data_IF_918630066122
#
_entry.id   IF_918630066122
#
_cell.length_a   1.000
_cell.length_b   1.000
_cell.length_c   1.000
_cell.angle_alpha   90.00
_cell.angle_beta   90.00
_cell.angle_gamma   90.00
#
_symmetry.space_group_name_H-M   'P 1'
#
loop_
_entity.id
_entity.type
_entity.pdbx_description
1 polymer ?
#
# COMPACT_ATOMS: atom_id res chain seq x y z
N UNK A 1 10.33 1.85 4.61
CA UNK A 1 9.78 2.88 4.02
C UNK A 1 8.09 3.40 5.20
N UNK A 2 7.65 4.37 5.56
CA UNK A 2 6.50 4.23 6.18
C UNK A 2 5.23 3.68 5.08
N UNK A 3 5.36 4.43 3.66
CA UNK A 3 4.15 4.49 2.83
C UNK A 3 4.36 2.96 1.95
N UNK A 4 5.40 2.16 2.05
CA UNK A 4 5.43 0.74 1.83
C UNK A 4 4.99 -0.06 2.92
N UNK A 5 4.82 0.12 3.83
CA UNK A 5 4.25 -0.79 5.20
C UNK A 5 3.03 -0.42 5.45
N UNK A 6 2.12 1.02 4.75
CA UNK A 6 1.27 1.54 4.89
C UNK A 6 0.48 0.44 3.65
N UNK A 7 1.13 0.83 2.32
CA UNK A 7 0.49 0.26 1.06
C UNK A 7 0.67 -1.92 1.44
N UNK A 8 1.37 -2.01 1.73
CA UNK A 8 1.55 -3.36 2.43
C UNK A 8 0.28 -3.95 3.62
N UNK A 9 0.14 -3.22 4.71
CA UNK A 9 -1.01 -3.58 5.23
C UNK A 9 -2.30 -3.27 4.85
N UNK A 10 -2.99 -2.05 3.52
CA UNK A 10 -4.09 -1.58 3.55
C UNK A 10 -4.50 -2.75 2.39
N UNK A 11 -3.09 -3.42 1.79
CA UNK A 11 -3.52 -4.56 0.55
C UNK A 11 -3.94 -5.72 1.44
N UNK A 12 -2.90 -6.25 2.59
CA UNK A 12 -3.48 -7.23 3.57
C UNK A 12 -4.93 -7.74 4.22
N UNK A 13 -5.02 -6.30 4.50
CA UNK A 13 -6.68 -5.94 5.13
C UNK A 13 -7.71 -6.21 4.63
N UNK A 14 -7.77 -5.23 2.97
CA UNK A 14 -9.01 -5.59 2.33
C UNK A 14 -8.61 -6.75 1.42
N UNK A 15 -7.93 -7.99 1.19
CA UNK A 15 -7.67 -9.14 1.01
C UNK A 15 -8.22 -10.00 2.12
N UNK A 16 -7.91 -9.63 2.92
CA UNK A 16 -8.53 -10.84 4.61
C UNK A 16 -9.94 -10.00 4.25
N UNK A 17 -10.43 -8.75 4.70
CA UNK A 17 -11.99 -8.85 4.12
C UNK A 17 -12.96 -9.39 3.48
N UNK A 18 -11.91 -9.56 2.45
CA UNK A 18 -12.69 -10.02 1.17
C UNK A 18 -13.05 -11.20 1.36
N UNK A 19 -12.12 -12.11 1.85
CA UNK A 19 -11.62 -13.40 2.20
C UNK A 19 -12.80 -13.95 2.90
N UNK A 20 -12.61 -13.47 4.16
CA UNK A 20 -14.20 -13.25 5.27
C UNK A 20 -15.41 -13.25 4.55
N UNK A 21 -15.71 -12.56 3.83
CA UNK A 21 -17.23 -11.92 3.29
C UNK A 21 -17.15 -13.39 2.16
N UNK A 22 -16.25 -13.31 1.64
CA UNK A 22 -16.40 -14.84 0.74
C UNK A 22 -16.92 -15.97 1.56
N UNK A 23 -15.90 -16.66 2.87
CA UNK A 23 -16.11 -17.48 3.13
C UNK A 23 -17.49 -18.06 4.25
N UNK A 24 -17.79 -16.34 4.51
CA UNK A 24 -19.59 -16.46 5.25
C UNK A 24 -20.73 -16.60 3.59
N UNK A 25 -20.16 -16.69 2.50
CA UNK A 25 -21.08 -16.86 1.58
C UNK A 25 -21.51 -15.77 0.62
N UNK A 26 -20.67 -14.68 0.79
CA UNK A 26 -21.41 -13.34 0.32
C UNK A 26 -20.77 -12.14 1.18
N UNK A 27 -20.97 -11.13 0.08
CA UNK A 27 -20.36 -9.76 0.70
C UNK A 27 -22.01 -8.96 0.83
N UNK A 28 -21.64 -8.19 2.27
CA UNK A 28 -23.28 -7.57 2.38
C UNK A 28 -22.75 -5.85 1.99
N UNK A 29 -23.98 -5.40 2.09
CA UNK A 29 -24.32 -3.95 1.50
C UNK A 29 -23.53 -2.93 1.97
N UNK A 30 -23.65 -3.02 3.51
CA UNK A 30 -22.31 -2.22 4.82
C UNK A 30 -21.53 -2.24 3.88
N UNK A 31 -20.76 -3.94 4.19
CA UNK A 31 -19.29 -4.34 3.39
C UNK A 31 -18.91 -3.40 2.49
N UNK A 32 -19.64 -4.12 1.52
CA UNK A 32 -19.13 -3.03 0.18
C UNK A 32 -19.17 -1.43 0.02
N UNK A 33 -20.07 -0.82 0.51
CA UNK A 33 -19.65 0.79 1.10
C UNK A 33 -18.12 0.79 1.73
N UNK A 34 -17.89 0.13 2.74
CA UNK A 34 -16.81 0.03 3.77
C UNK A 34 -15.23 -0.10 2.74
N UNK A 35 -15.39 -1.08 1.61
CA UNK A 35 -14.44 -2.02 0.83
C UNK A 35 -14.33 -0.85 -0.22
N UNK A 36 -15.33 -0.21 -1.13
CA UNK A 36 -15.12 0.43 -1.79
C UNK A 36 -14.57 1.96 -1.16
N UNK A 37 -14.74 2.87 0.40
CA UNK A 37 -14.20 3.55 0.77
C UNK A 37 -12.73 3.55 1.04
N UNK A 38 -12.31 2.44 1.27
CA UNK A 38 -10.75 2.11 1.57
C UNK A 38 -10.17 1.90 0.61
N UNK A 39 -10.78 0.99 -0.23
CA UNK A 39 -10.38 0.88 -2.04
C UNK A 39 -9.82 2.48 -2.29
N UNK A 40 -10.84 3.41 -2.59
CA UNK A 40 -10.79 4.75 -3.19
C UNK A 40 -9.58 5.76 -2.68
N UNK A 41 -9.35 5.46 -1.23
CA UNK A 41 -8.92 5.69 -0.37
C UNK A 41 -6.58 5.53 -0.58
N UNK A 42 -6.95 3.82 -0.93
CA UNK A 42 -5.94 2.99 -1.31
C UNK A 42 -5.25 3.55 -2.42
N UNK A 43 -6.43 3.60 -3.36
CA UNK A 43 -5.84 3.67 -5.23
C UNK A 43 -5.15 5.29 -4.90
N UNK A 44 -6.06 6.40 -4.13
CA UNK A 44 -5.12 7.65 -4.28
C UNK A 44 -3.99 7.87 -3.40
N UNK A 45 -3.87 7.40 -2.64
CA UNK A 45 -2.50 6.59 -1.78
C UNK A 45 -1.59 6.37 -2.96
N UNK A 46 -1.98 4.84 -3.54
CA UNK A 46 -0.60 4.30 -4.49
C UNK A 46 -0.21 5.19 -5.57
N UNK A 47 -1.28 5.89 -6.51
CA UNK A 47 -1.51 7.20 -7.11
C UNK A 47 -0.53 8.60 -7.03
N UNK A 48 -0.58 8.84 -5.75
CA UNK A 48 0.39 9.96 -4.80
C UNK A 48 1.53 9.29 -4.91
N UNK A 49 1.93 8.27 -4.03
CA UNK A 49 3.20 7.47 -4.24
C UNK A 49 4.13 7.59 -5.03
N UNK A 50 3.19 7.19 -5.71
CA UNK A 50 4.72 6.87 -7.38
C UNK A 50 4.12 8.33 -7.77
N UNK A 51 3.80 8.77 -8.43
CA UNK A 51 3.82 10.49 -8.58
C UNK A 51 4.64 11.31 -7.78
N UNK A 52 5.29 10.69 -6.91
CA UNK A 52 5.84 11.77 -5.67
C UNK A 52 7.54 10.96 -5.73
N UNK A 53 7.59 9.44 -6.28
CA UNK A 53 8.72 9.37 -6.77
C UNK A 53 9.22 9.73 -7.41
N UNK A 54 8.58 8.95 -9.30
CA UNK A 54 8.89 9.68 -10.22
C UNK A 54 9.09 11.01 -10.88
N UNK A 55 8.35 12.37 -10.02
CA UNK A 55 8.81 13.46 -9.69
C UNK A 55 10.29 13.84 -8.64
N UNK A 56 10.32 13.32 -8.09
CA UNK A 56 11.14 14.23 -6.88
C UNK A 56 12.04 12.53 -6.57
N UNK A 57 12.21 11.43 -5.97
CA UNK A 57 12.66 10.61 -5.37
C UNK A 57 13.87 9.97 -6.65
N UNK A 58 13.23 9.21 -7.83
CA UNK A 58 14.08 8.57 -8.98
C UNK A 58 15.01 9.25 -9.67
N UNK A 59 14.48 11.02 -9.87
CA UNK A 59 15.73 11.98 -10.31
C UNK A 59 17.05 12.02 -9.20
N UNK A 60 16.55 11.63 -8.38
CA UNK A 60 17.62 12.25 -7.20
C UNK A 60 18.50 10.38 -6.77
N UNK A 61 17.73 9.15 -7.16
CA UNK A 61 18.73 7.95 -6.99
C UNK A 61 19.48 8.03 -8.17
N UNK A 62 18.74 8.45 -9.37
CA UNK A 62 19.47 8.42 -10.74
C UNK A 62 20.78 8.93 -10.90
N UNK A 63 21.09 9.67 -9.51
CA UNK A 63 22.64 10.45 -9.70
C UNK A 63 23.33 9.71 -9.58
N UNK A 64 23.35 8.30 -8.42
CA UNK A 64 24.13 7.42 -7.94
C UNK A 64 24.32 6.15 -8.67
N UNK A 65 23.07 5.77 -9.25
CA UNK A 65 22.70 4.26 -9.60
C UNK A 65 21.94 4.46 -10.82
N UNK A 66 22.05 3.53 -11.40
CA UNK A 66 21.29 3.24 -13.13
C UNK A 66 20.55 2.46 -12.20
N UNK A 67 19.33 3.37 -12.60
CA UNK A 67 17.71 2.30 -12.01
C UNK A 67 17.48 1.66 -13.47
N UNK A 68 17.47 0.34 -13.15
CA UNK A 68 16.72 -0.52 -14.12
C UNK A 68 15.34 -0.07 -14.35
N UNK A 69 15.44 -0.24 -16.09
CA UNK A 69 14.03 0.34 -16.70
C UNK A 69 13.12 -0.64 -16.66
N UNK A 70 13.31 -1.89 -15.61
CA UNK A 70 12.37 -2.59 -15.10
C UNK A 70 11.60 -1.61 -14.13
N UNK A 71 11.68 -0.91 -13.42
CA UNK A 71 11.18 -0.42 -11.94
C UNK A 71 10.49 0.71 -12.70
N UNK A 72 10.93 1.45 -13.88
CA UNK A 72 9.80 2.33 -14.42
C UNK A 72 8.98 1.73 -15.21
N UNK A 73 8.59 0.38 -16.20
CA UNK A 73 8.01 -0.09 -16.20
C UNK A 73 7.05 -1.02 -15.51
N UNK A 74 7.15 -0.74 -14.68
CA UNK A 74 6.34 -1.70 -13.58
C UNK A 74 5.75 -0.36 -12.90
N UNK A 75 5.59 0.46 -12.77
CA UNK A 75 4.80 1.59 -12.48
C UNK A 75 3.36 1.68 -12.96
N UNK A 76 3.79 1.45 -14.62
CA UNK A 76 2.46 1.75 -15.47
C UNK A 76 1.91 -0.36 -15.83
N UNK A 77 2.60 -1.32 -15.45
CA UNK A 77 1.59 -2.76 -15.28
C UNK A 77 1.05 -2.85 -14.11
N UNK A 78 1.75 -1.97 -12.90
CA UNK A 78 0.49 -2.12 -11.69
C UNK A 78 -0.34 -0.59 -12.06
N UNK A 79 -0.40 0.06 -12.09
CA UNK A 79 -1.06 1.36 -12.97
C UNK A 79 -2.23 0.83 -13.43
N UNK A 80 -2.21 -0.38 -14.37
CA UNK A 80 -3.78 -0.69 -14.93
C UNK A 80 -3.58 -2.05 -14.18
N UNK A 81 -3.06 -2.48 -13.14
CA UNK A 81 -3.85 -3.02 -12.28
C UNK A 81 -4.92 -2.35 -11.35
N UNK A 82 -4.77 -1.28 -10.96
CA UNK A 82 -5.27 -0.83 -9.83
C UNK A 82 -6.21 -0.11 -10.92
N UNK A 83 -6.44 0.22 -11.99
CA UNK A 83 -7.48 0.67 -12.56
C UNK A 83 -8.70 -0.71 -13.25
N UNK A 84 -8.20 -1.97 -12.92
CA UNK A 84 -8.87 -3.20 -13.65
C UNK A 84 -9.89 -3.07 -12.00
N UNK A 85 -8.75 -3.21 -10.85
CA UNK A 85 -9.34 -3.32 -9.29
C UNK A 85 -10.59 -2.51 -9.25
N UNK A 86 -10.49 -0.90 -9.65
CA UNK A 86 -11.22 -0.17 -9.12
C UNK A 86 -12.23 -0.56 -10.29
N UNK A 87 -12.35 -1.03 -11.39
CA UNK A 87 -13.50 -1.11 -12.02
C UNK A 87 -14.34 -2.88 -11.52
N UNK A 88 -13.74 -3.16 -10.67
CA UNK A 88 -14.33 -4.56 -10.16
C UNK A 88 -14.94 -3.97 -9.18
N UNK A 89 -14.44 -2.79 -8.27
CA UNK A 89 -15.01 -2.29 -6.98
C UNK A 89 -16.60 -1.45 -7.79
N UNK A 90 -16.19 -0.75 -8.69
CA UNK A 90 -16.97 -0.10 -9.02
C UNK A 90 -18.35 -0.76 -9.21
N UNK A 91 -18.14 -1.90 -9.71
CA UNK A 91 -19.35 -3.37 -10.05
C UNK A 91 -19.98 -4.21 -8.71
N UNK A 92 -19.13 -3.29 -7.27
CA UNK A 92 -19.83 -4.57 -6.74
C UNK A 92 -21.80 -4.18 -5.95
N UNK A 93 -22.03 -5.28 -6.29
CA UNK A 93 -23.77 -5.00 -6.00
C UNK A 93 -24.62 -5.26 -6.87
N UNK A 94 -23.74 -4.66 -8.41
CA UNK A 94 -24.10 -5.02 -9.92
C UNK A 94 -24.44 -6.13 -10.27
N UNK A 95 -24.12 -7.21 -9.69
CA UNK A 95 -23.45 -8.70 -10.59
C UNK A 95 -24.84 -9.67 -9.42
N UNK A 96 -24.88 -11.02 -9.76
CA UNK A 96 -25.23 -12.08 -9.04
C UNK A 96 -24.52 -11.97 -7.63
N UNK A 97 -24.67 -12.61 -6.35
CA UNK A 97 -24.00 -12.69 -4.97
C UNK A 97 -23.37 -13.90 -5.17
N UNK A 98 -21.64 -13.32 -5.15
CA UNK A 98 -20.93 -14.38 -5.23
C UNK A 98 -19.59 -14.12 -6.19
N UNK A 99 -19.99 -14.19 -6.97
CA UNK A 99 -19.11 -13.71 -8.23
C UNK A 99 -17.78 -12.80 -8.37
N UNK A 100 -18.91 -11.70 -8.15
CA UNK A 100 -17.89 -10.68 -7.98
C UNK A 100 -16.74 -10.45 -6.99
N UNK A 101 -17.21 -11.13 -5.15
CA UNK A 101 -16.10 -11.06 -4.74
C UNK A 101 -14.62 -12.39 -4.73
N UNK A 102 -14.77 -13.25 -5.79
CA UNK A 102 -14.01 -14.15 -5.68
C UNK A 102 -13.59 -13.32 -6.63
N UNK A 103 -13.86 -12.90 -7.87
CA UNK A 103 -12.89 -11.49 -9.15
C UNK A 103 -12.32 -10.74 -8.32
N UNK A 104 -12.87 -9.67 -7.39
CA UNK A 104 -12.09 -8.97 -6.46
C UNK A 104 -10.87 -9.65 -5.54
N UNK A 105 -11.27 -10.42 -5.18
CA UNK A 105 -9.89 -11.27 -4.35
C UNK A 105 -8.33 -11.93 -5.44
N UNK A 106 -8.86 -12.38 -6.44
CA UNK A 106 -8.36 -12.62 -7.31
C UNK A 106 -7.42 -11.40 -8.01
N UNK A 107 -7.90 -10.58 -8.61
CA UNK A 107 -7.54 -9.15 -8.36
C UNK A 107 -6.48 -8.34 -7.43
N UNK A 108 -6.78 -8.43 -6.34
CA UNK A 108 -6.20 -8.04 -5.44
C UNK A 108 -4.96 -8.54 -5.22
N UNK A 109 -4.97 -10.48 -5.52
CA UNK A 109 -3.56 -11.07 -5.19
C UNK A 109 -3.06 -11.01 -6.37
N UNK A 110 -3.34 -10.70 -7.87
CA UNK A 110 -2.48 -10.34 -8.96
C UNK A 110 -1.38 -9.22 -8.59
N UNK A 111 -2.46 -7.76 -8.07
CA UNK A 111 -1.85 -6.89 -7.87
C UNK A 111 -0.41 -6.84 -6.96
N UNK A 112 -1.36 -7.82 -5.53
CA UNK A 112 -0.25 -7.93 -4.49
C UNK A 112 1.13 -8.47 -4.95
N UNK A 113 0.74 -9.92 -5.37
CA UNK A 113 2.18 -9.81 -6.34
C UNK A 113 2.58 -9.88 -6.88
N UNK A 114 2.70 -8.64 -7.87
CA UNK A 114 3.29 -7.20 -8.49
C UNK A 114 3.83 -5.89 -7.64
N UNK A 115 3.00 -5.30 -6.58
CA UNK A 115 3.20 -4.37 -6.07
C UNK A 115 4.42 -4.92 -4.63
N UNK A 116 4.18 -6.28 -4.21
CA UNK A 116 5.10 -6.51 -2.86
C UNK A 116 6.59 -6.43 -3.18
N UNK A 117 7.19 -7.22 -4.98
CA UNK A 117 8.54 -7.01 -4.69
C UNK A 117 8.92 -6.10 -5.53
N UNK A 118 7.53 -5.10 -6.05
CA UNK A 118 7.89 -3.82 -6.44
C UNK A 118 8.59 -2.63 -5.31
N UNK A 119 7.91 -2.83 -3.98
CA UNK A 119 7.96 -2.03 -2.70
C UNK A 119 9.22 -2.75 -2.67
N UNK A 120 10.07 -3.41 -2.40
CA UNK A 120 11.21 -4.51 -2.34
C UNK A 120 11.96 -3.84 -2.74
N UNK A 121 11.91 -3.99 -3.90
CA UNK A 121 13.43 -3.68 -5.00
C UNK A 121 13.49 -1.76 -4.89
N UNK A 122 12.71 -1.15 -4.56
CA UNK A 122 12.91 -0.04 -4.20
C UNK A 122 12.99 0.48 -3.10
N UNK A 123 13.60 -0.46 -1.75
CA UNK A 123 13.44 -0.34 -0.75
C UNK A 123 15.42 -0.73 -0.46
N UNK A 124 15.52 -1.57 -1.36
CA UNK A 124 16.69 -1.57 -1.98
C UNK A 124 17.56 -0.42 -2.25
N UNK A 125 17.11 0.15 -3.61
CA UNK A 125 17.76 1.10 -4.03
C UNK A 125 18.09 2.00 -2.95
N UNK A 126 17.82 2.49 -1.98
CA UNK A 126 18.16 3.37 -0.38
C UNK A 126 19.07 2.66 0.26
N UNK A 127 20.12 1.97 -0.24
CA UNK A 127 21.05 0.88 0.51
C UNK A 127 21.97 1.64 -0.16
N UNK A 128 22.27 2.51 -1.25
CA UNK A 128 23.15 3.09 -1.73
C UNK A 128 22.59 4.82 -0.99
N UNK A 129 22.05 5.44 -0.18
CA UNK A 129 21.99 6.96 0.31
C UNK A 129 22.17 6.82 1.65
N UNK A 130 22.48 7.76 2.55
CA UNK A 130 22.71 7.51 3.42
C UNK A 130 21.25 8.07 4.27
N UNK A 131 20.64 7.62 5.21
CA UNK A 131 19.34 8.01 6.04
C UNK A 131 19.05 9.86 6.26
N UNK A 132 19.97 10.37 6.36
CA UNK A 132 19.96 12.09 6.41
C UNK A 132 19.40 12.40 5.09
N UNK A 133 19.86 11.93 3.66
CA UNK A 133 19.71 12.45 2.47
C UNK A 133 18.49 12.03 1.66
N UNK A 134 17.94 10.39 2.74
CA UNK A 134 16.99 10.36 1.94
C UNK A 134 15.75 11.23 2.59
N UNK A 135 16.02 11.56 4.11
CA UNK A 135 14.97 12.47 4.46
C UNK A 135 14.49 13.96 4.37
N UNK A 136 15.94 14.11 3.96
CA UNK A 136 15.49 15.55 3.19
C UNK A 136 14.89 15.52 1.95
N UNK A 137 14.65 14.55 0.74
CA UNK A 137 13.76 14.73 0.05
C UNK A 137 12.79 14.16 0.35
N UNK A 138 12.21 13.43 1.59
CA UNK A 138 10.79 12.76 2.41
C UNK A 138 10.49 13.84 2.76
N UNK A 139 10.99 14.95 3.31
CA UNK A 139 10.39 16.03 4.01
C UNK A 139 9.94 17.06 3.02
N UNK A 140 10.85 17.04 1.42
CA UNK A 140 10.11 17.84 0.03
C UNK A 140 8.46 17.24 -0.31
N UNK A 141 9.12 16.08 -0.10
CA UNK A 141 8.02 15.44 -0.50
C UNK A 141 6.18 16.01 0.46
N UNK A 142 6.80 15.98 1.35
CA UNK A 142 5.78 15.92 2.75
C UNK A 142 5.46 17.41 2.34
N UNK A 143 5.87 18.28 2.16
CA UNK A 143 6.03 19.98 2.19
C UNK A 143 5.46 20.10 0.93
N UNK A 144 5.51 19.65 -0.38
CA UNK A 144 5.27 19.38 -1.29
C UNK A 144 3.39 19.89 -1.61
N UNK A 145 3.20 21.03 -2.70
CA UNK A 145 1.32 21.16 -2.44
C UNK A 145 0.65 20.16 -2.83
N UNK A 146 1.43 19.21 -3.33
CA UNK A 146 0.35 17.70 -3.20
C UNK A 146 0.90 16.84 -2.12
N UNK A 147 1.15 17.00 -1.06
CA UNK A 147 1.55 16.88 0.11
C UNK A 147 0.29 15.86 0.60
N UNK A 148 0.48 14.39 0.73
CA UNK A 148 -0.58 13.51 0.18
C UNK A 148 -1.23 13.06 1.71
N UNK A 149 -2.37 14.35 1.69
CA UNK A 149 -3.30 14.03 3.11
C UNK A 149 -4.21 12.86 2.90
N UNK A 150 -3.92 12.11 1.98
CA UNK A 150 -4.63 10.75 2.12
C UNK A 150 -3.56 9.60 2.66
N UNK A 151 -2.26 10.08 2.33
CA UNK A 151 -1.71 9.02 2.73
C UNK A 151 -1.37 9.23 4.49
N UNK A 152 -0.97 10.10 4.89
CA UNK A 152 -1.17 10.71 6.85
C UNK A 152 -2.01 9.57 7.47
N UNK A 153 -3.18 10.05 7.06
CA UNK A 153 -4.53 8.92 7.92
C UNK A 153 -3.33 7.07 7.51
N UNK A 154 -3.11 6.60 6.90
CA UNK A 154 -2.77 5.46 6.20
C UNK A 154 -1.06 5.30 7.59
N UNK A 155 -0.31 6.58 7.27
CA UNK A 155 0.69 6.47 8.14
C UNK A 155 0.34 6.35 9.62
N UNK A 156 -0.44 7.14 10.27
CA UNK A 156 -0.59 7.43 10.83
C UNK A 156 -1.23 5.70 11.87
N UNK A 157 -1.80 5.17 11.23
CA UNK A 157 -3.10 3.63 11.17
C UNK A 157 -1.60 3.06 11.09
N UNK A 158 -0.70 3.04 10.08
CA UNK A 158 0.24 2.15 10.52
C UNK A 158 1.21 2.04 11.16
N UNK A 159 1.91 2.71 11.96
CA UNK A 159 2.68 3.61 12.79
C UNK A 159 1.87 3.35 14.03
N UNK A 160 0.68 3.70 14.04
CA UNK A 160 0.24 3.63 15.49
C UNK A 160 0.04 1.89 15.82
N UNK A 161 -0.26 1.03 14.87
CA UNK A 161 -0.12 -0.45 15.43
C UNK A 161 1.16 -0.70 15.51
N UNK A 162 2.30 -0.37 14.78
CA UNK A 162 3.87 -0.47 15.29
C UNK A 162 3.94 -0.24 16.30
N UNK A 163 3.45 1.33 16.51
CA UNK A 163 3.93 1.80 18.52
C UNK A 163 3.05 1.15 19.29
N UNK A 164 1.46 0.17 18.97
CA UNK A 164 0.83 -0.07 19.86
C UNK A 164 1.37 -1.95 20.36
N UNK A 165 2.09 -2.19 19.07
CA UNK A 165 2.32 -3.32 19.18
C UNK A 165 3.92 -3.62 19.72
N UNK A 166 4.77 -2.59 19.48
CA UNK A 166 6.14 -2.55 20.36
C UNK A 166 6.13 -1.93 21.99
N UNK A 167 5.00 -1.08 21.90
CA UNK A 167 5.07 -0.09 22.85
C UNK A 167 4.19 -0.85 24.25
N UNK A 168 3.07 -1.44 23.70
CA UNK A 168 2.27 -2.01 24.48
C UNK A 168 2.07 -2.96 24.59
N UNK A 169 2.26 -3.88 23.67
CA UNK A 169 2.56 -6.03 23.77
C UNK A 169 3.45 -6.11 24.12
N UNK A 170 4.64 -5.37 24.19
CA UNK A 170 5.93 -6.10 24.50
C UNK A 170 5.48 -6.68 26.18
N UNK A 171 5.52 -7.70 26.26
CA UNK A 171 5.10 -8.40 27.45
C UNK A 171 6.50 -8.52 28.60
N UNK A 172 6.47 -7.77 29.49
CA UNK A 172 7.81 -7.39 30.46
C UNK A 172 7.72 -8.93 31.38
N UNK A 173 8.24 -10.10 30.81
CA UNK A 173 8.31 -11.35 31.41
C UNK A 173 9.03 -12.22 30.54
N UNK A 174 10.48 -11.39 30.50
CA UNK A 174 11.66 -11.66 30.43
C UNK A 174 13.00 -11.45 31.14
N UNK A 175 13.10 -10.96 32.67
CA UNK A 175 13.96 -10.81 33.48
C UNK A 175 13.10 -11.02 34.63
N UNK A 176 12.28 -12.72 35.14
CA UNK A 176 13.35 -13.44 36.64
C UNK A 176 13.88 -14.31 35.88
N UNK A 177 14.96 -14.63 35.89
CA UNK A 177 15.93 -15.60 36.51
C UNK A 177 15.65 -16.06 37.66
N UNK A 178 15.38 -16.93 37.91
CA UNK A 178 15.11 -18.09 38.85
C UNK A 178 17.02 -17.93 39.90
#
# INVERSE_FOLDING_TARGET
MLAHNAIRMEIEEMIQALEASKKRGGIQKWEIACVTKAWKTHYLHVHSHHSNKDAMLMPYLETRISYPDKLTSDHKELVTKLDRINAVVESLGQKEEGDSVTELVGAFREYQGLMLPHLKEEEVSRAYFEPPEIGEITQRILASAGAPKVEMGSFIVCQGINGFRNGFMECPIQTMRC
#
